data_IF_737855774917
#
_entry.id   IF_737855774917
#
_cell.length_a   1.000
_cell.length_b   1.000
_cell.length_c   1.000
_cell.angle_alpha   90.00
_cell.angle_beta   90.00
_cell.angle_gamma   90.00
#
_symmetry.space_group_name_H-M   'P 1'
#
loop_
_entity.id
_entity.type
_entity.pdbx_description
1 polymer ?
#
# COMPACT_ATOMS: atom_id res chain seq x y z
N UNK A 1 -1.22 67.11 16.78
CA UNK A 1 -1.83 67.00 16.08
C UNK A 1 -0.83 65.41 15.70
N UNK A 2 -1.54 64.28 16.06
CA UNK A 2 -0.99 62.80 15.85
C UNK A 2 -2.01 62.50 14.45
N UNK A 3 -0.74 61.12 13.92
CA UNK A 3 -1.20 60.91 12.68
C UNK A 3 -1.92 59.29 13.36
N UNK A 4 -2.34 58.53 11.92
CA UNK A 4 -3.17 57.04 13.01
C UNK A 4 -2.01 56.23 12.38
N UNK A 5 -1.79 55.19 13.16
CA UNK A 5 -1.28 54.06 13.36
C UNK A 5 -2.01 53.17 12.06
N UNK A 6 -2.01 52.88 10.91
CA UNK A 6 -2.29 51.78 10.42
C UNK A 6 -1.08 50.33 10.20
N UNK A 7 -1.86 49.22 10.94
CA UNK A 7 -1.44 48.14 10.81
C UNK A 7 -1.97 47.37 9.39
N UNK A 8 -1.12 47.47 8.81
CA UNK A 8 -1.50 45.99 7.97
C UNK A 8 -0.16 44.70 7.87
N UNK A 9 -0.65 43.97 8.53
CA UNK A 9 -0.78 42.42 8.59
C UNK A 9 -0.18 41.39 7.34
N UNK A 10 0.79 41.63 6.04
CA UNK A 10 0.15 41.13 5.14
C UNK A 10 0.56 39.56 5.34
N UNK A 11 -0.14 38.91 5.90
CA UNK A 11 -0.20 37.18 5.96
C UNK A 11 -0.99 36.60 4.53
N UNK A 12 0.07 36.56 3.50
CA UNK A 12 -0.12 35.34 2.57
C UNK A 12 0.04 34.05 2.90
N UNK A 13 -0.77 33.62 3.92
CA UNK A 13 -1.22 32.08 3.94
C UNK A 13 -1.65 31.27 2.93
N UNK A 14 -0.93 30.49 2.18
CA UNK A 14 -1.09 29.02 2.09
C UNK A 14 -2.07 28.56 0.76
N UNK A 15 -1.18 28.52 -0.60
CA UNK A 15 -1.97 27.68 -1.12
C UNK A 15 -1.81 26.54 -1.02
N UNK A 16 -2.60 25.77 -0.45
CA UNK A 16 -2.62 24.34 -0.05
C UNK A 16 -2.22 23.71 -0.76
N UNK A 17 -1.12 23.08 -0.39
CA UNK A 17 0.26 21.84 -1.24
C UNK A 17 -1.02 20.96 -0.97
N UNK A 18 -1.50 20.51 -1.98
CA UNK A 18 -2.25 19.26 -2.35
C UNK A 18 -1.76 18.58 -1.79
N UNK A 19 -1.76 17.34 -0.53
CA UNK A 19 -1.20 16.53 -0.23
C UNK A 19 -1.56 15.10 -0.78
N UNK A 20 -0.77 14.74 -1.98
CA UNK A 20 -1.12 13.76 -2.78
C UNK A 20 -0.09 12.38 -2.66
N UNK A 21 -0.45 12.22 -1.06
CA UNK A 21 -0.24 10.90 -0.03
C UNK A 21 -0.78 9.99 0.20
N UNK A 22 -1.73 9.26 -0.89
CA UNK A 22 -2.59 8.02 -0.57
C UNK A 22 -1.36 6.76 0.26
N UNK A 23 0.00 6.89 0.06
CA UNK A 23 1.02 5.77 0.46
C UNK A 23 1.77 6.15 1.65
N UNK A 24 1.14 6.81 2.77
CA UNK A 24 2.04 6.86 3.56
C UNK A 24 1.45 6.31 5.25
N UNK A 25 2.13 5.19 5.46
CA UNK A 25 1.86 4.06 6.82
C UNK A 25 1.50 4.91 8.01
N UNK A 26 0.42 3.90 9.00
CA UNK A 26 0.21 4.92 10.10
C UNK A 26 1.71 4.96 10.90
N UNK A 27 1.93 5.66 11.99
CA UNK A 27 3.19 5.53 13.28
C UNK A 27 3.07 3.53 13.49
N UNK A 28 1.99 4.07 14.07
CA UNK A 28 2.22 2.31 14.78
C UNK A 28 2.11 1.04 13.73
N UNK A 29 2.09 1.38 12.30
CA UNK A 29 2.47 -0.04 11.12
C UNK A 29 3.69 0.23 10.82
N UNK A 30 4.13 1.86 11.01
CA UNK A 30 5.31 1.76 10.79
C UNK A 30 6.51 0.95 11.85
N UNK A 31 5.87 1.25 12.62
CA UNK A 31 6.52 0.63 14.30
C UNK A 31 7.00 -1.44 14.08
N UNK A 32 5.75 -1.92 14.04
CA UNK A 32 6.07 -3.28 13.68
C UNK A 32 6.56 -3.64 12.11
N UNK A 33 6.42 -3.08 11.37
CA UNK A 33 7.77 -3.28 10.10
C UNK A 33 8.58 -2.84 10.70
N UNK A 34 8.55 -1.30 11.49
CA UNK A 34 10.21 -1.24 11.54
C UNK A 34 11.09 -2.21 12.62
N UNK A 35 10.03 -2.55 13.52
CA UNK A 35 11.01 -3.63 14.38
C UNK A 35 11.05 -5.04 13.55
N UNK A 36 10.38 -5.64 12.54
CA UNK A 36 10.93 -6.46 12.24
C UNK A 36 12.53 -5.95 10.77
N UNK A 37 11.76 -4.54 9.95
CA UNK A 37 12.87 -4.26 9.35
C UNK A 37 14.03 -4.27 9.95
N UNK A 38 14.25 -3.75 11.25
CA UNK A 38 15.16 -3.41 12.09
C UNK A 38 16.00 -4.63 12.46
N UNK A 39 15.54 -5.69 12.97
CA UNK A 39 15.38 -7.35 13.05
C UNK A 39 16.36 -7.70 12.13
N UNK A 40 16.10 -7.53 10.83
CA UNK A 40 16.31 -8.26 9.96
C UNK A 40 18.11 -7.49 9.17
N UNK A 41 17.72 -5.82 9.88
CA UNK A 41 18.59 -4.95 9.61
C UNK A 41 19.81 -5.34 10.98
N UNK A 42 19.70 -5.29 11.39
CA UNK A 42 20.85 -5.60 12.49
C UNK A 42 21.16 -7.01 12.73
N UNK A 43 20.62 -8.20 12.23
CA UNK A 43 21.17 -9.26 11.67
C UNK A 43 22.60 -9.12 10.19
N UNK A 44 21.75 -8.75 9.41
CA UNK A 44 22.76 -7.94 8.33
C UNK A 44 23.75 -7.22 8.63
N UNK A 45 23.92 -6.26 9.41
CA UNK A 45 24.83 -5.17 9.86
C UNK A 45 25.36 -5.84 10.87
N UNK A 46 25.12 -5.91 11.71
CA UNK A 46 25.95 -6.99 12.64
C UNK A 46 27.24 -7.81 12.32
N UNK A 47 26.87 -8.33 10.58
CA UNK A 47 28.29 -9.02 9.64
C UNK A 47 28.26 -7.82 9.02
N UNK A 48 27.86 -6.44 8.75
CA UNK A 48 28.56 -5.42 7.56
C UNK A 48 28.72 -4.06 8.09
N UNK A 49 29.35 -3.48 7.00
CA UNK A 49 29.43 -1.55 7.84
C UNK A 49 28.19 -1.16 7.42
N UNK A 50 28.07 0.27 7.93
CA UNK A 50 26.42 1.26 7.73
C UNK A 50 26.24 1.19 6.30
N UNK A 51 27.26 1.17 5.16
CA UNK A 51 26.87 1.41 3.90
C UNK A 51 26.16 0.37 3.47
N UNK A 52 26.08 -0.41 3.86
CA UNK A 52 25.51 -2.13 3.65
C UNK A 52 24.05 -2.48 4.54
N UNK A 53 24.13 -1.08 5.46
CA UNK A 53 22.36 -0.99 5.78
C UNK A 53 21.62 -0.48 4.87
N UNK A 54 21.88 1.15 4.10
CA UNK A 54 21.57 2.05 3.39
C UNK A 54 21.35 1.32 2.32
N UNK A 55 21.86 0.25 1.88
CA UNK A 55 22.01 -0.55 0.56
C UNK A 55 20.32 -1.73 0.44
N UNK A 56 20.48 -2.30 1.66
CA UNK A 56 19.06 -3.12 2.47
C UNK A 56 18.19 -2.42 2.31
N UNK A 57 17.86 -1.39 2.91
CA UNK A 57 16.74 -0.44 2.87
C UNK A 57 16.25 0.17 1.75
N UNK A 58 17.03 0.29 0.77
CA UNK A 58 16.83 0.17 -0.46
C UNK A 58 16.47 -0.89 -1.37
N UNK A 59 16.70 -1.58 -1.26
CA UNK A 59 16.43 -3.36 -1.90
C UNK A 59 14.55 -3.49 -1.37
N UNK A 60 14.82 -2.94 0.36
CA UNK A 60 13.34 -3.44 0.72
C UNK A 60 12.17 -2.24 -0.14
N UNK A 61 12.87 -1.48 0.31
CA UNK A 61 11.76 -0.54 -0.66
C UNK A 61 11.29 -0.49 -2.12
N UNK A 62 13.01 -1.13 -2.76
CA UNK A 62 12.40 -1.21 -4.50
C UNK A 62 11.51 -2.45 -4.71
N UNK A 63 12.04 -3.80 -3.46
CA UNK A 63 10.63 -4.52 -4.41
C UNK A 63 9.48 -4.25 -3.47
N UNK A 64 9.06 -3.38 -2.10
CA UNK A 64 7.74 -3.38 -2.04
C UNK A 64 6.74 -2.42 -3.37
N UNK A 65 8.04 -1.92 -3.79
CA UNK A 65 7.42 -0.86 -4.97
C UNK A 65 7.15 -1.34 -6.17
N UNK A 66 8.01 -2.61 -6.42
CA UNK A 66 8.15 -3.32 -7.47
C UNK A 66 7.15 -3.87 -7.54
N UNK A 67 6.29 -4.47 -6.36
CA UNK A 67 5.18 -5.03 -5.76
C UNK A 67 4.23 -4.54 -6.20
N UNK A 68 4.16 -3.37 -5.62
CA UNK A 68 2.73 -1.97 -6.19
C UNK A 68 2.73 -2.03 -7.80
N UNK A 69 3.72 -1.78 -8.18
CA UNK A 69 4.02 -1.57 -10.16
C UNK A 69 3.47 -2.78 -10.62
N UNK A 70 4.22 -3.83 -10.27
CA UNK A 70 3.65 -5.18 -10.90
C UNK A 70 2.24 -5.05 -10.98
N UNK A 71 1.32 -4.62 -10.25
CA UNK A 71 -0.06 -4.92 -10.00
C UNK A 71 -1.13 -3.74 -10.61
N UNK A 72 -0.37 -2.63 -10.40
CA UNK A 72 -1.32 -1.34 -11.06
C UNK A 72 -1.01 -1.18 -12.32
N UNK A 73 -1.53 -1.44 -12.98
CA UNK A 73 -2.00 -1.54 -14.84
C UNK A 73 -2.14 0.10 -14.86
N UNK A 74 -2.69 0.89 -14.01
CA UNK A 74 -2.50 2.55 -15.07
C UNK A 74 -0.80 3.11 -14.37
N UNK A 75 -0.13 2.58 -13.77
CA UNK A 75 0.91 3.00 -13.39
C UNK A 75 2.02 2.09 -14.42
N UNK A 76 1.53 0.86 -15.07
CA UNK A 76 2.36 0.20 -16.00
C UNK A 76 2.25 0.99 -17.39
N UNK A 77 1.37 1.31 -17.13
CA UNK A 77 0.96 2.09 -18.92
C UNK A 77 1.55 3.32 -18.74
N UNK A 78 1.50 4.19 -17.48
CA UNK A 78 2.16 5.43 -17.62
C UNK A 78 3.42 5.34 -17.90
N UNK A 79 4.11 4.40 -17.45
CA UNK A 79 5.77 3.61 -17.08
C UNK A 79 5.96 2.94 -18.51
N UNK A 80 5.23 2.59 -19.50
CA UNK A 80 5.97 1.68 -19.83
C UNK A 80 6.09 0.53 -19.17
N UNK A 81 5.90 0.13 -18.03
CA UNK A 81 6.39 -1.32 -17.78
C UNK A 81 7.99 -0.94 -16.68
N UNK A 82 8.18 0.47 -17.34
CA UNK A 82 9.65 0.86 -16.50
C UNK A 82 9.90 1.41 -14.84
N UNK A 83 10.00 0.27 -14.00
CA UNK A 83 9.76 -0.03 -12.66
C UNK A 83 10.93 1.10 -12.06
N UNK A 84 11.76 1.35 -13.01
CA UNK A 84 13.09 1.99 -12.34
C UNK A 84 12.78 3.61 -12.27
N UNK A 85 12.05 4.27 -13.57
CA UNK A 85 11.41 5.54 -13.55
C UNK A 85 10.57 6.00 -12.99
N UNK A 86 9.53 4.53 -12.56
CA UNK A 86 8.25 4.83 -11.22
C UNK A 86 9.03 4.65 -9.97
N UNK A 87 10.22 4.22 -10.06
CA UNK A 87 11.07 4.04 -8.45
C UNK A 87 11.16 5.54 -7.94
N UNK A 88 12.02 6.34 -9.40
CA UNK A 88 12.61 7.90 -9.49
C UNK A 88 11.44 8.48 -9.12
N UNK A 89 10.43 8.31 -9.78
CA UNK A 89 9.07 9.42 -9.80
C UNK A 89 8.55 9.23 -8.66
N UNK A 90 8.51 8.20 -7.51
CA UNK A 90 7.80 8.20 -6.37
C UNK A 90 9.35 9.09 -5.26
N UNK A 91 10.30 9.43 -5.41
CA UNK A 91 11.27 9.66 -4.77
C UNK A 91 11.27 11.65 -4.90
N UNK A 92 10.79 11.75 -6.59
CA UNK A 92 10.84 13.32 -7.14
C UNK A 92 9.17 13.69 -7.58
N UNK A 93 8.40 14.25 -7.00
CA UNK A 93 7.06 14.22 -7.37
C UNK A 93 6.92 15.02 -8.70
N UNK A 94 8.27 15.74 -9.50
CA UNK A 94 8.04 16.77 -10.63
C UNK A 94 8.26 15.34 -11.94
N UNK A 95 9.17 14.54 -12.00
CA UNK A 95 9.09 13.33 -12.52
C UNK A 95 7.72 12.88 -12.30
N UNK A 96 6.85 12.22 -11.12
CA UNK A 96 5.69 12.06 -11.87
C UNK A 96 4.54 12.67 -12.59
N UNK A 97 4.52 14.31 -12.21
CA UNK A 97 4.09 15.23 -12.84
C UNK A 97 4.13 15.36 -13.72
N UNK A 98 5.43 14.95 -15.01
CA UNK A 98 6.09 14.97 -15.64
C UNK A 98 5.33 14.34 -16.57
N UNK A 99 5.41 13.19 -16.29
CA UNK A 99 5.01 11.54 -16.74
C UNK A 99 3.07 12.24 -17.03
N UNK A 100 2.52 12.19 -16.28
CA UNK A 100 1.50 12.37 -16.33
C UNK A 100 1.09 13.64 -16.97
N UNK A 101 1.98 14.88 -17.20
CA UNK A 101 1.85 15.94 -18.48
C UNK A 101 1.83 15.57 -19.50
N UNK A 102 2.96 14.57 -19.94
CA UNK A 102 3.24 14.10 -21.14
C UNK A 102 1.76 12.97 -21.30
N UNK A 103 1.88 12.12 -21.12
CA UNK A 103 0.44 11.33 -21.22
C UNK A 103 -0.66 12.32 -21.76
N UNK A 104 -0.89 13.03 -21.15
CA UNK A 104 -2.64 14.08 -21.37
C UNK A 104 -2.01 14.84 -22.48
N UNK A 105 -0.79 15.15 -22.52
CA UNK A 105 -0.35 15.54 -24.24
C UNK A 105 -1.02 14.74 -25.29
N UNK A 106 -0.21 13.65 -25.20
CA UNK A 106 -0.44 12.59 -26.16
C UNK A 106 -1.78 12.41 -26.36
N UNK A 107 -2.53 12.34 -25.31
CA UNK A 107 -4.10 12.15 -25.12
C UNK A 107 -5.07 12.95 -25.59
N UNK A 108 -4.09 14.22 -25.61
CA UNK A 108 -5.21 15.46 -26.75
C UNK A 108 -4.75 15.32 -28.00
N UNK A 109 -3.25 14.98 -28.08
CA UNK A 109 -3.19 14.80 -29.78
C UNK A 109 -3.37 14.02 -30.24
N UNK A 110 -4.11 12.70 -30.26
CA UNK A 110 -4.86 11.54 -30.68
C UNK A 110 -6.17 11.09 -30.25
N UNK A 111 -6.69 11.80 -30.23
CA UNK A 111 -8.51 11.93 -29.42
C UNK A 111 -9.28 10.45 -30.24
N UNK A 112 -8.40 10.02 -31.07
CA UNK A 112 -9.07 8.76 -31.76
C UNK A 112 -8.78 7.60 -30.71
N UNK A 113 -8.01 7.40 -29.79
CA UNK A 113 -7.57 6.45 -29.48
C UNK A 113 -8.10 5.80 -28.75
N UNK A 114 -9.01 5.08 -28.59
CA UNK A 114 -10.26 4.29 -27.61
C UNK A 114 -9.96 3.81 -26.14
N UNK A 115 -8.50 4.11 -26.36
CA UNK A 115 -7.79 3.67 -24.90
C UNK A 115 -7.64 5.10 -24.06
N UNK A 116 -7.32 5.82 -24.96
CA UNK A 116 -6.66 7.27 -24.07
C UNK A 116 -7.93 7.85 -23.16
N UNK A 117 -8.99 8.40 -23.78
CA UNK A 117 -9.89 8.90 -22.80
C UNK A 117 -10.40 7.71 -21.88
N UNK A 118 -10.67 6.59 -21.95
CA UNK A 118 -11.06 5.78 -21.03
C UNK A 118 -10.30 5.30 -20.17
N UNK A 119 -8.84 5.34 -20.46
CA UNK A 119 -7.77 5.14 -19.15
C UNK A 119 -7.97 6.45 -18.61
N UNK A 120 -8.46 8.04 -18.91
CA UNK A 120 -8.31 9.16 -18.13
C UNK A 120 -9.44 9.10 -17.36
N UNK A 121 -10.48 9.25 -17.91
CA UNK A 121 -11.55 8.26 -16.72
C UNK A 121 -11.54 7.56 -16.04
N UNK A 122 -11.14 6.12 -16.49
CA UNK A 122 -10.61 4.87 -15.41
C UNK A 122 -9.93 5.59 -14.22
N UNK A 123 -8.80 5.88 -14.54
CA UNK A 123 -7.88 6.70 -13.92
C UNK A 123 -8.64 8.05 -13.04
N UNK A 124 -9.27 8.64 -13.34
CA UNK A 124 -9.92 9.76 -12.89
C UNK A 124 -10.62 9.02 -11.74
N UNK A 125 -11.54 7.77 -12.26
CA UNK A 125 -12.71 7.44 -11.48
C UNK A 125 -11.82 6.75 -10.07
N UNK A 126 -11.00 5.74 -10.46
CA UNK A 126 -9.77 5.11 -9.58
C UNK A 126 -9.46 6.55 -8.31
N UNK A 127 -8.67 7.42 -9.11
CA UNK A 127 -8.16 8.25 -7.90
C UNK A 127 -8.98 9.80 -7.95
N UNK A 128 -10.14 10.09 -8.22
CA UNK A 128 -10.88 11.33 -7.90
C UNK A 128 -11.58 11.11 -6.36
N UNK A 129 -12.02 9.79 -5.98
CA UNK A 129 -12.45 9.66 -4.93
C UNK A 129 -10.56 9.68 -3.43
N UNK A 130 -9.63 9.74 -3.81
CA UNK A 130 -8.84 9.62 -3.27
C UNK A 130 -8.45 11.29 -2.68
N UNK A 131 -9.06 12.42 -3.79
CA UNK A 131 -8.51 13.43 -3.41
C UNK A 131 -9.52 14.78 -2.63
N UNK A 132 -10.74 13.92 -1.67
CA UNK A 132 -11.39 14.60 -0.72
C UNK A 132 -11.43 14.70 0.34
N UNK A 133 -9.77 13.95 0.91
CA UNK A 133 -9.41 13.77 2.07
C UNK A 133 -8.89 14.64 2.82
N UNK A 134 -10.12 15.81 3.14
CA UNK A 134 -9.83 16.63 4.34
C UNK A 134 -10.45 18.08 3.98
N UNK A 135 -11.09 18.23 5.32
CA UNK A 135 -11.35 19.86 6.06
C UNK A 135 -12.47 19.28 6.96
N UNK A 136 -13.61 18.51 7.43
CA UNK A 136 -14.44 18.28 8.19
C UNK A 136 -14.68 17.09 9.04
N UNK A 137 -13.82 16.86 10.09
CA UNK A 137 -13.89 16.29 11.31
C UNK A 137 -14.77 16.91 12.16
N UNK A 138 -15.90 16.65 11.93
CA UNK A 138 -17.45 16.85 12.76
C UNK A 138 -16.41 15.95 14.51
N UNK A 139 -16.89 16.73 15.36
CA UNK A 139 -16.63 15.86 16.54
C UNK A 139 -18.19 15.45 16.98
N UNK A 140 -18.15 14.14 16.44
CA UNK A 140 -19.56 13.36 17.03
C UNK A 140 -18.60 12.63 18.41
N UNK A 141 -19.20 12.43 19.33
CA UNK A 141 -18.72 11.88 20.40
C UNK A 141 -18.31 10.05 20.40
N UNK A 142 -17.58 9.62 20.88
CA UNK A 142 -16.94 8.33 20.88
C UNK A 142 -17.93 7.40 21.08
N UNK A 143 -18.13 6.75 20.08
CA UNK A 143 -19.10 5.23 20.35
C UNK A 143 -18.96 4.72 21.07
N UNK A 144 -19.54 3.78 22.22
CA UNK A 144 -19.81 3.74 23.60
C UNK A 144 -18.93 1.92 23.24
N UNK A 145 -18.25 1.39 21.87
CA UNK A 145 -17.62 0.44 22.05
C UNK A 145 -16.69 0.49 20.54
N UNK A 146 -15.79 0.92 20.52
CA UNK A 146 -14.49 0.65 19.20
C UNK A 146 -14.54 -0.83 19.01
N UNK A 147 -14.95 -1.38 17.79
CA UNK A 147 -13.78 -3.05 17.80
C UNK A 147 -12.59 -2.90 17.93
N UNK A 148 -11.99 -3.47 18.78
CA UNK A 148 -10.28 -3.98 18.64
C UNK A 148 -10.12 -4.22 17.26
N UNK A 149 -8.91 -4.17 16.76
CA UNK A 149 -8.25 -4.97 16.04
C UNK A 149 -7.83 -6.38 16.53
N UNK A 150 -7.85 -6.70 17.51
CA UNK A 150 -7.61 -7.90 17.90
C UNK A 150 -8.78 -8.77 17.86
N UNK A 151 -9.58 -8.56 17.66
CA UNK A 151 -11.16 -9.41 17.53
C UNK A 151 -11.32 -9.40 16.42
N UNK A 152 -10.36 -8.71 14.86
CA UNK A 152 -10.72 -8.93 13.70
C UNK A 152 -9.59 -10.60 13.23
N UNK A 153 -11.04 -11.47 12.56
CA UNK A 153 -10.17 -12.68 12.16
C UNK A 153 -9.40 -12.77 11.08
N UNK A 154 -9.25 -11.97 10.01
CA UNK A 154 -9.00 -11.66 8.68
C UNK A 154 -7.29 -11.27 9.60
N UNK A 155 -7.23 -9.83 10.26
CA UNK A 155 -6.29 -9.74 10.84
C UNK A 155 -5.05 -10.55 11.83
N UNK A 156 -5.80 -11.54 12.54
CA UNK A 156 -5.51 -12.76 13.48
C UNK A 156 -4.89 -14.09 12.73
N UNK A 157 -5.26 -14.38 11.47
CA UNK A 157 -5.41 -15.20 10.65
C UNK A 157 -3.68 -14.69 9.74
N UNK A 158 -3.69 -13.23 9.39
CA UNK A 158 -3.17 -12.97 8.65
C UNK A 158 -1.75 -12.42 9.38
N UNK A 159 -1.41 -12.11 10.93
CA UNK A 159 -0.31 -12.18 11.71
C UNK A 159 -0.20 -13.40 12.40
N UNK A 160 -0.57 -14.45 12.27
CA UNK A 160 -0.20 -15.84 12.87
C UNK A 160 0.20 -16.38 11.38
N UNK A 161 -0.18 -15.94 10.06
CA UNK A 161 0.30 -16.93 8.98
C UNK A 161 1.86 -16.37 8.38
N UNK A 162 1.85 -14.79 8.61
CA UNK A 162 3.02 -13.76 8.69
C UNK A 162 4.29 -14.03 9.25
N UNK A 163 3.51 -14.67 10.60
CA UNK A 163 4.59 -15.09 11.95
C UNK A 163 5.79 -16.55 11.45
N UNK A 164 5.12 -17.42 10.95
CA UNK A 164 4.98 -18.28 10.39
C UNK A 164 5.75 -18.52 9.04
N UNK A 165 5.64 -17.70 8.00
CA UNK A 165 6.49 -17.73 7.01
C UNK A 165 7.72 -16.85 7.51
N UNK A 166 7.80 -15.83 8.29
CA UNK A 166 8.60 -15.09 9.25
C UNK A 166 10.05 -16.49 9.49
N UNK A 167 9.02 -17.21 10.04
CA UNK A 167 10.04 -17.60 11.59
C UNK A 167 10.76 -18.64 10.21
N UNK A 168 9.94 -19.59 9.10
CA UNK A 168 10.50 -20.59 7.84
C UNK A 168 11.71 -19.60 7.18
N UNK A 169 11.64 -18.52 6.68
CA UNK A 169 12.03 -17.85 5.79
C UNK A 169 13.32 -17.12 6.53
N UNK A 170 13.51 -16.75 7.55
CA UNK A 170 14.54 -16.16 8.13
C UNK A 170 15.82 -17.50 8.63
N UNK A 171 15.34 -18.71 9.11
CA UNK A 171 15.84 -19.79 9.33
C UNK A 171 16.60 -19.86 7.75
N UNK A 172 15.95 -19.52 6.77
CA UNK A 172 17.02 -20.23 5.59
C UNK A 172 17.67 -18.71 5.05
N UNK A 173 17.25 -17.65 4.89
CA UNK A 173 17.88 -16.57 4.60
C UNK A 173 19.21 -16.07 5.59
N UNK A 174 18.78 -16.21 7.15
CA UNK A 174 19.44 -15.41 7.93
C UNK A 174 20.64 -16.45 8.36
N UNK A 175 20.12 -17.32 8.91
CA UNK A 175 20.63 -18.81 9.47
C UNK A 175 21.17 -19.58 8.26
N UNK A 176 21.31 -19.74 7.40
CA UNK A 176 21.43 -20.83 6.45
C UNK A 176 21.82 -20.13 5.01
N UNK A 177 22.39 -18.69 5.01
CA UNK A 177 22.61 -17.91 4.55
C UNK A 177 22.31 -17.72 2.93
N UNK A 178 20.52 -18.72 2.67
CA UNK A 178 20.34 -19.23 1.18
C UNK A 178 20.02 -17.45 0.72
N UNK A 179 20.38 -17.18 0.07
CA UNK A 179 20.31 -15.47 -0.65
C UNK A 179 19.66 -15.67 -2.18
N UNK A 180 18.43 -16.42 -2.06
CA UNK A 180 17.68 -16.45 -3.19
C UNK A 180 16.44 -15.02 -3.69
N UNK A 181 16.43 -14.78 -4.79
CA UNK A 181 15.57 -13.33 -4.68
C UNK A 181 13.90 -13.99 -4.45
N UNK A 182 13.69 -15.09 -4.70
CA UNK A 182 12.42 -15.18 -4.43
C UNK A 182 12.18 -15.39 -2.53
N UNK A 183 13.32 -16.35 -2.18
CA UNK A 183 13.16 -16.17 -0.91
C UNK A 183 13.34 -14.89 -0.19
N UNK A 184 14.38 -13.87 -0.44
CA UNK A 184 14.09 -12.64 0.12
C UNK A 184 12.84 -11.65 -0.01
N UNK A 185 12.31 -11.86 -1.49
CA UNK A 185 10.45 -11.21 -1.57
C UNK A 185 9.79 -11.84 -0.88
N UNK A 186 9.82 -13.42 -0.24
CA UNK A 186 8.94 -13.76 0.93
C UNK A 186 9.41 -13.04 2.45
N UNK A 187 10.64 -12.80 2.80
CA UNK A 187 10.62 -12.51 4.01
C UNK A 187 10.16 -10.50 3.66
N UNK A 188 10.50 -9.89 3.36
CA UNK A 188 10.32 -8.64 2.87
C UNK A 188 8.52 -8.90 2.80
N UNK A 189 7.98 -9.41 2.11
CA UNK A 189 6.60 -8.92 1.34
C UNK A 189 5.28 -9.55 2.75
N UNK A 190 5.89 -10.65 3.11
CA UNK A 190 4.55 -11.26 4.31
C UNK A 190 4.71 -10.74 5.35
N UNK A 191 5.40 -9.61 5.92
CA UNK A 191 5.80 -8.85 6.96
C UNK A 191 4.62 -7.41 6.83
N UNK A 192 4.41 -7.39 5.59
CA UNK A 192 3.55 -6.02 5.23
C UNK A 192 1.94 -6.48 4.86
N UNK A 193 1.51 -7.64 4.54
CA UNK A 193 0.08 -7.96 4.48
C UNK A 193 -0.61 -7.71 6.33
N UNK A 194 0.08 -8.16 7.63
CA UNK A 194 -1.01 -7.99 8.09
C UNK A 194 -1.10 -6.22 8.89
N UNK A 195 0.06 -5.47 8.26
CA UNK A 195 0.03 -4.27 8.30
C UNK A 195 -0.87 -3.59 7.18
N UNK A 196 -1.43 -3.93 5.81
CA UNK A 196 -1.93 -3.38 5.33
C UNK A 196 -3.41 -4.23 5.61
N UNK A 197 -3.90 -5.23 6.77
CA UNK A 197 -4.95 -5.75 6.83
C UNK A 197 -5.97 -4.45 7.81
N UNK A 198 -4.81 -4.32 8.73
CA UNK A 198 -4.63 -3.43 10.12
C UNK A 198 -4.87 -2.01 9.46
N UNK A 199 -4.69 -1.59 8.46
CA UNK A 199 -5.34 -0.23 7.90
C UNK A 199 -6.45 -0.34 7.04
N UNK A 200 -6.88 -1.42 6.32
CA UNK A 200 -8.17 -1.69 5.96
C UNK A 200 -9.18 -1.65 7.14
N UNK A 201 -8.70 -2.36 8.10
CA UNK A 201 -9.86 -2.46 9.28
C UNK A 201 -10.03 -0.90 9.73
N UNK A 202 -8.63 -0.23 10.23
CA UNK A 202 -8.97 1.27 10.33
C UNK A 202 -10.01 1.77 9.51
N UNK A 203 -9.97 1.53 8.18
CA UNK A 203 -10.16 2.62 7.47
C UNK A 203 -12.06 2.11 7.43
N UNK A 204 -12.19 0.47 7.87
CA UNK A 204 -13.37 0.46 8.12
C UNK A 204 -14.48 0.32 8.88
N UNK A 205 -13.92 0.57 10.17
CA UNK A 205 -14.25 1.74 11.75
C UNK A 205 -14.85 3.24 11.37
N UNK A 206 -14.38 3.52 10.19
CA UNK A 206 -15.02 4.78 10.03
C UNK A 206 -15.91 4.75 8.85
N UNK A 207 -17.44 4.92 9.09
CA UNK A 207 -18.70 4.36 8.62
C UNK A 207 -18.83 5.35 7.34
N UNK A 208 -18.11 6.08 7.31
CA UNK A 208 -18.24 7.64 5.76
C UNK A 208 -17.79 7.05 4.89
N UNK A 209 -17.89 7.60 3.69
CA UNK A 209 -17.41 6.76 2.47
C UNK A 209 -15.64 6.77 1.99
N UNK A 210 -15.58 7.78 2.62
CA UNK A 210 -13.97 8.38 2.57
C UNK A 210 -13.19 7.06 3.30
N UNK A 211 -13.44 6.43 4.59
CA UNK A 211 -13.24 5.38 5.37
C UNK A 211 -13.18 4.16 4.40
N UNK A 212 -14.41 3.63 3.93
CA UNK A 212 -14.64 2.57 3.21
C UNK A 212 -13.75 2.39 2.22
N UNK A 213 -13.64 3.65 1.16
CA UNK A 213 -12.50 3.51 0.49
C UNK A 213 -10.98 3.23 0.91
N UNK A 214 -10.61 3.86 2.07
CA UNK A 214 -9.30 3.49 2.63
C UNK A 214 -9.35 2.04 3.24
N UNK A 215 -10.59 1.85 3.69
CA UNK A 215 -10.16 0.02 4.15
C UNK A 215 -9.94 -1.26 2.60
N UNK A 216 -10.33 -0.70 1.52
CA UNK A 216 -10.87 -0.42 0.48
C UNK A 216 -9.04 -0.95 0.16
N UNK A 217 -8.57 -0.25 0.00
CA UNK A 217 -6.82 0.35 -0.35
C UNK A 217 -6.02 -0.88 0.13
N UNK A 218 -6.72 -0.77 1.74
CA UNK A 218 -5.61 -1.56 2.50
C UNK A 218 -5.85 -2.81 1.96
N UNK A 219 -6.97 -3.75 1.95
CA UNK A 219 -7.53 -4.88 1.79
C UNK A 219 -6.76 -5.76 0.19
N UNK A 220 -7.14 -4.45 -0.20
CA UNK A 220 -6.56 -4.54 -1.92
C UNK A 220 -5.02 -4.81 -1.82
N UNK A 221 -4.35 -4.05 -1.23
CA UNK A 221 -2.93 -4.06 -0.63
C UNK A 221 -2.60 -5.20 -0.46
N UNK A 222 -3.39 -5.51 0.57
CA UNK A 222 -3.02 -6.80 1.60
C UNK A 222 -3.36 -7.84 0.60
N UNK A 223 -4.13 -8.18 -0.23
CA UNK A 223 -4.04 -9.01 -1.36
C UNK A 223 -2.73 -9.18 -2.45
N UNK A 224 -2.45 -8.31 -3.00
CA UNK A 224 -1.23 -7.95 -3.83
C UNK A 224 -0.36 -8.92 -3.02
N UNK A 225 0.28 -8.38 -1.89
CA UNK A 225 1.54 -9.02 -1.23
C UNK A 225 1.13 -9.88 -1.42
N UNK A 226 0.28 -10.32 -0.54
CA UNK A 226 -0.36 -12.32 -0.70
C UNK A 226 0.18 -12.90 -1.64
N UNK A 227 -0.70 -12.14 -2.53
CA UNK A 227 -0.61 -13.27 -3.91
C UNK A 227 1.32 -12.94 -4.64
N UNK A 228 1.71 -12.23 -4.21
CA UNK A 228 3.08 -11.80 -4.49
C UNK A 228 3.96 -13.10 -3.46
N UNK A 229 3.76 -13.22 -2.42
CA UNK A 229 4.35 -13.94 -1.29
C UNK A 229 3.99 -15.27 -2.19
N UNK A 230 3.07 -16.00 -2.11
CA UNK A 230 2.56 -16.99 -2.61
C UNK A 230 3.57 -17.48 -4.15
N UNK A 231 3.57 -16.51 -5.19
CA UNK A 231 4.18 -16.86 -5.96
C UNK A 231 5.52 -17.46 -5.80
N UNK A 232 6.14 -16.69 -4.89
CA UNK A 232 7.30 -16.93 -4.37
C UNK A 232 7.79 -17.52 -3.83
N UNK A 233 6.85 -18.26 -2.73
CA UNK A 233 6.65 -19.04 -2.03
C UNK A 233 6.55 -20.68 -2.95
N UNK A 234 6.18 -20.55 -3.88
CA UNK A 234 5.86 -21.76 -4.74
C UNK A 234 7.23 -21.85 -5.96
N UNK A 235 7.84 -21.37 -6.28
CA UNK A 235 9.03 -20.91 -7.08
C UNK A 235 10.42 -21.51 -6.28
N UNK A 236 10.19 -21.08 -4.93
CA UNK A 236 11.40 -21.30 -3.61
C UNK A 236 10.82 -23.09 -3.36
N UNK A 237 9.46 -23.40 -3.51
CA UNK A 237 9.90 -24.84 -3.64
C UNK A 237 9.90 -25.89 -4.90
N UNK A 238 9.37 -25.00 -5.60
CA UNK A 238 10.09 -25.54 -7.37
C UNK A 238 11.57 -25.83 -6.95
N UNK A 239 12.54 -24.66 -6.79
CA UNK A 239 14.35 -24.58 -7.08
C UNK A 239 14.55 -25.39 -6.02
N UNK A 240 14.06 -26.04 -5.52
CA UNK A 240 14.66 -26.81 -3.89
C UNK A 240 15.35 -26.10 -3.08
N UNK A 241 15.04 -24.82 -2.52
CA UNK A 241 15.68 -24.35 -1.67
C UNK A 241 14.54 -24.01 -0.52
N UNK A 242 13.37 -24.79 -0.94
CA UNK A 242 11.80 -24.69 -0.09
C UNK A 242 11.31 -26.22 0.24
N UNK A 243 12.25 -27.30 -0.17
CA UNK A 243 11.07 -28.05 -0.59
C UNK A 243 10.61 -28.71 1.23
N UNK A 244 10.00 -28.57 1.35
CA UNK A 244 9.98 -28.99 3.00
C UNK A 244 8.39 -29.02 2.86
N UNK A 245 7.57 -29.86 4.09
CA UNK A 245 6.24 -29.97 3.91
C UNK A 245 5.58 -28.18 4.28
N UNK A 246 6.04 -27.92 5.33
CA UNK A 246 6.31 -26.94 5.95
C UNK A 246 5.74 -25.62 4.74
N UNK A 247 6.40 -25.50 3.33
CA UNK A 247 6.08 -24.68 2.57
C UNK A 247 4.58 -25.12 1.57
N UNK A 248 4.42 -26.02 1.64
CA UNK A 248 3.04 -26.61 0.79
C UNK A 248 1.77 -26.21 1.98
N UNK A 249 1.79 -26.41 3.30
CA UNK A 249 1.06 -25.61 4.05
C UNK A 249 0.98 -24.32 4.01
N UNK A 250 1.98 -23.08 4.44
CA UNK A 250 2.08 -21.99 4.14
C UNK A 250 1.08 -21.94 2.86
N UNK A 251 1.38 -22.21 1.93
CA UNK A 251 1.11 -22.01 0.31
C UNK A 251 -0.42 -22.36 0.44
N UNK A 252 -0.93 -23.40 1.25
CA UNK A 252 -2.34 -23.44 1.59
C UNK A 252 -3.20 -22.57 2.06
N UNK A 253 -2.26 -22.49 3.25
CA UNK A 253 -3.13 -21.13 4.35
C UNK A 253 -3.08 -19.75 3.77
N UNK A 254 -1.99 -19.60 3.32
CA UNK A 254 -2.18 -18.00 2.73
C UNK A 254 -3.25 -18.07 1.01
N UNK A 255 -3.74 -19.04 0.57
CA UNK A 255 -4.53 -19.46 -0.11
C UNK A 255 -6.08 -18.85 0.34
N UNK A 256 -6.12 -19.93 1.59
CA UNK A 256 -7.63 -19.32 2.52
C UNK A 256 -7.15 -17.34 2.88
N UNK A 257 -6.35 -17.58 3.20
CA UNK A 257 -6.45 -15.84 3.50
C UNK A 257 -6.44 -15.18 2.69
N UNK A 258 -5.93 -15.42 1.77
CA UNK A 258 -6.49 -14.85 0.76
C UNK A 258 -7.96 -14.64 -0.14
N UNK A 259 -8.41 -15.72 0.22
CA UNK A 259 -10.12 -15.73 0.01
C UNK A 259 -10.89 -14.93 1.00
N UNK A 260 -10.03 -15.04 2.56
CA UNK A 260 -10.94 -14.32 3.23
C UNK A 260 -10.62 -12.30 3.39
N UNK A 261 -9.41 -11.74 3.03
CA UNK A 261 -9.64 -10.47 2.36
C UNK A 261 -10.10 -10.58 0.94
N UNK A 262 -10.53 -11.14 0.04
CA UNK A 262 -11.25 -11.07 -1.41
C UNK A 262 -12.54 -10.59 -0.72
N UNK A 263 -13.17 -11.24 0.35
CA UNK A 263 -14.69 -11.56 0.96
C UNK A 263 -14.59 -9.92 1.88
N UNK A 264 -14.00 -9.68 2.15
CA UNK A 264 -13.84 -8.36 2.58
C UNK A 264 -13.47 -7.30 2.02
N UNK A 265 -12.68 -7.41 0.77
CA UNK A 265 -13.06 -6.45 -0.47
C UNK A 265 -14.42 -6.44 -1.24
N UNK A 266 -15.27 -7.75 -0.95
CA UNK A 266 -16.39 -7.51 -1.81
C UNK A 266 -17.54 -7.10 -1.31
N UNK A 267 -17.53 -6.94 0.46
CA UNK A 267 -18.48 -6.62 1.35
C UNK A 267 -18.38 -5.23 1.24
N UNK A 268 -16.77 -4.50 1.37
CA UNK A 268 -16.74 -3.20 1.36
C UNK A 268 -17.40 -2.17 -0.11
N UNK A 269 -17.00 -3.02 -1.44
CA UNK A 269 -17.40 -2.70 -2.63
C UNK A 269 -18.95 -3.18 -2.65
N UNK A 270 -19.47 -3.82 -2.15
CA UNK A 270 -21.12 -3.92 -2.05
C UNK A 270 -21.72 -2.67 -1.43
N UNK A 271 -21.12 -2.19 0.04
CA UNK A 271 -21.78 -1.02 0.86
C UNK A 271 -21.52 -0.26 0.27
N UNK A 272 -19.93 0.43 -0.59
CA UNK A 272 -20.13 1.43 -1.71
C UNK A 272 -20.94 1.89 -2.98
N UNK A 273 -21.60 0.99 -2.90
CA UNK A 273 -22.20 0.51 -4.23
C UNK A 273 -23.74 0.85 -3.66
N UNK A 274 -23.91 0.71 -2.58
CA UNK A 274 -25.48 0.97 -2.30
C UNK A 274 -25.62 2.21 -1.42
N UNK A 275 -24.94 3.03 -1.32
CA UNK A 275 -24.73 3.81 -0.61
C UNK A 275 -24.61 5.05 -2.09
N UNK A 276 -23.93 4.92 -2.94
CA UNK A 276 -23.79 5.69 -4.07
C UNK A 276 -25.01 5.94 -4.76
N UNK A 277 -26.04 4.81 -5.03
CA UNK A 277 -27.55 4.62 -5.70
C UNK A 277 -28.65 5.89 -4.50
N UNK A 278 -27.94 5.89 -3.20
CA UNK A 278 -28.80 6.58 -2.11
C UNK A 278 -28.72 8.07 -2.46
N UNK A 279 -28.22 9.02 -2.93
CA UNK A 279 -27.54 10.09 -2.88
C UNK A 279 -28.90 11.13 -3.90
N UNK A 280 -29.45 11.67 -3.29
CA UNK A 280 -30.67 12.04 -4.03
C UNK A 280 -30.16 13.43 -4.96
N UNK A 281 -30.77 13.30 -6.47
CA UNK A 281 -30.38 14.07 -7.32
C UNK A 281 -31.13 15.66 -6.62
N UNK A 282 -30.56 16.34 -5.91
CA UNK A 282 -30.87 17.28 -5.73
C UNK A 282 -30.91 18.41 -7.68
N UNK A 283 -32.06 18.10 -8.23
CA UNK A 283 -32.32 19.39 -9.20
C UNK A 283 -32.58 20.25 -8.33
#
# INVERSE_FOLDING_TARGET
MAQPSSRTSDYRGEGGERDLRPYFFRREETDVLREALEELLVHRVATRSQESARGFEREVLREQRQTLFAYDTAMQHLFHGDVDAFCAALDDPRLMHERLAAMYRSLHEHPGTEDAASWHTRWQEEHAEHHAWGTAQEQSAPPEHVPSLDDDPVYDLAFRWSCRVDRWSRRLYLDQRVHDRDLFRVVVNAALIPAKVAFGFSGALDHDASGMEAALIGYRQAAIFLVRVLESLANCYGKRVGRTPMVHELLDEGRELLADIEMKIAEIESHLRHRGRSRPSHG
#
